data_IF_324957903984
#
_entry.id   IF_324957903984
#
_cell.length_a   1.000
_cell.length_b   1.000
_cell.length_c   1.000
_cell.angle_alpha   90.00
_cell.angle_beta   90.00
_cell.angle_gamma   90.00
#
_symmetry.space_group_name_H-M   'P 1'
#
loop_
_entity.id
_entity.type
_entity.pdbx_description
1 polymer ?
#
# COMPACT_ATOMS: atom_id res chain seq x y z
N UNK A 1 -17.51 -1.20 -16.24
CA UNK A 1 -16.08 -0.81 -17.36
C UNK A 1 -14.53 -0.67 -16.85
N UNK A 2 -14.72 -0.47 -15.55
CA UNK A 2 -12.78 -0.49 -14.95
C UNK A 2 -12.41 -2.25 -14.49
N UNK A 3 -13.33 -3.07 -14.09
CA UNK A 3 -13.46 -4.64 -13.88
C UNK A 3 -13.38 -5.63 -15.54
N UNK A 4 -13.62 -4.45 -16.48
CA UNK A 4 -13.68 -5.23 -17.65
C UNK A 4 -12.82 -5.06 -18.70
N UNK A 5 -11.65 -4.41 -17.86
CA UNK A 5 -10.32 -3.65 -18.36
C UNK A 5 -9.51 -4.15 -17.88
N UNK A 6 -9.28 -4.95 -16.47
CA UNK A 6 -8.55 -5.34 -15.81
C UNK A 6 -7.27 -6.52 -16.37
N UNK A 7 -7.80 -6.65 -17.06
CA UNK A 7 -6.37 -7.98 -17.97
C UNK A 7 -5.43 -7.32 -18.48
N UNK A 8 -6.23 -6.14 -19.68
CA UNK A 8 -5.11 -4.69 -20.40
C UNK A 8 -4.67 -4.46 -19.54
N UNK A 9 -5.24 -4.11 -18.00
CA UNK A 9 -4.31 -3.01 -17.18
C UNK A 9 -2.97 -3.58 -16.60
N UNK A 10 -3.29 -4.75 -16.45
CA UNK A 10 -2.26 -5.47 -15.73
C UNK A 10 -0.87 -6.47 -16.86
N UNK A 11 -1.41 -6.12 -17.90
CA UNK A 11 -0.58 -6.47 -18.97
C UNK A 11 0.20 -5.09 -19.58
N UNK A 12 -0.57 -4.33 -19.63
CA UNK A 12 0.20 -2.90 -19.70
C UNK A 12 1.50 -2.51 -18.69
N UNK A 13 1.09 -2.75 -17.59
CA UNK A 13 1.82 -2.47 -16.61
C UNK A 13 3.24 -3.24 -16.30
N UNK A 14 2.85 -4.75 -16.99
CA UNK A 14 3.90 -6.19 -17.21
C UNK A 14 5.03 -5.18 -18.04
N UNK A 15 4.61 -4.60 -18.78
CA UNK A 15 5.46 -4.86 -20.65
C UNK A 15 5.89 -3.51 -19.81
N UNK A 16 5.22 -2.13 -19.24
CA UNK A 16 6.28 -0.89 -18.86
C UNK A 16 6.72 -1.05 -17.67
N UNK A 17 6.65 -1.82 -16.71
CA UNK A 17 7.49 -2.12 -15.38
C UNK A 17 8.80 -2.79 -16.16
N UNK A 18 9.32 -4.06 -16.93
CA UNK A 18 9.69 -4.78 -17.85
C UNK A 18 10.91 -3.74 -18.63
N UNK A 19 10.24 -2.56 -19.22
CA UNK A 19 10.80 -1.65 -19.53
C UNK A 19 11.35 -0.60 -19.35
N UNK A 20 10.86 -0.46 -17.73
CA UNK A 20 11.44 0.86 -17.00
C UNK A 20 12.66 0.05 -16.25
N UNK A 21 12.82 -1.04 -15.81
CA UNK A 21 13.84 -2.03 -15.29
C UNK A 21 14.84 -2.48 -15.95
N UNK A 22 14.52 -2.54 -17.54
CA UNK A 22 15.63 -2.71 -18.47
C UNK A 22 16.22 -0.91 -18.91
N UNK A 23 16.04 -0.19 -18.58
CA UNK A 23 16.21 1.19 -19.23
C UNK A 23 16.68 1.68 -18.01
N UNK A 24 16.84 1.22 -16.59
CA UNK A 24 17.49 1.97 -15.22
C UNK A 24 18.20 0.80 -15.50
N UNK A 25 18.69 -0.47 -15.87
CA UNK A 25 19.80 -1.10 -16.01
C UNK A 25 20.75 -0.72 -16.56
N UNK A 26 20.24 -0.46 -18.12
CA UNK A 26 21.23 0.15 -19.55
C UNK A 26 21.80 1.48 -18.85
N UNK A 27 21.31 2.46 -18.31
CA UNK A 27 21.70 3.80 -18.18
C UNK A 27 22.76 3.22 -16.67
N UNK A 28 22.53 2.53 -16.06
CA UNK A 28 23.15 2.12 -14.68
C UNK A 28 25.20 1.84 -14.85
N UNK A 29 25.00 0.74 -16.45
CA UNK A 29 26.22 0.17 -16.58
C UNK A 29 26.56 0.47 -17.59
N UNK A 30 26.26 2.54 -18.22
CA UNK A 30 27.00 2.32 -19.39
C UNK A 30 28.07 2.46 -19.75
N UNK A 31 29.26 2.93 -18.62
CA UNK A 31 30.26 2.87 -18.21
C UNK A 31 31.07 1.34 -17.81
N UNK A 32 30.20 0.10 -17.60
CA UNK A 32 31.02 -0.67 -17.14
C UNK A 32 30.85 -1.02 -15.84
N UNK A 33 30.12 -0.03 -15.30
CA UNK A 33 30.48 0.25 -13.33
C UNK A 33 28.66 0.39 -13.10
N UNK A 34 28.37 0.06 -11.82
CA UNK A 34 26.68 0.44 -11.35
C UNK A 34 26.90 2.16 -10.81
N UNK A 35 26.20 2.68 -11.77
CA UNK A 35 25.89 4.14 -11.35
C UNK A 35 24.13 4.67 -11.24
N UNK A 36 24.57 5.73 -9.96
CA UNK A 36 23.16 5.70 -9.83
C UNK A 36 22.89 6.81 -11.35
N UNK A 37 21.57 6.89 -11.60
CA UNK A 37 20.64 7.56 -12.93
C UNK A 37 20.27 8.40 -12.54
N UNK A 38 20.16 9.33 -12.59
CA UNK A 38 19.23 10.80 -12.25
C UNK A 38 17.76 10.70 -13.35
N UNK A 39 16.75 10.95 -12.36
CA UNK A 39 15.39 10.83 -12.99
C UNK A 39 15.55 11.89 -14.59
N UNK A 40 16.13 12.97 -14.89
CA UNK A 40 15.93 13.61 -16.40
C UNK A 40 16.83 12.55 -17.05
N UNK A 41 17.29 11.48 -16.99
CA UNK A 41 17.31 10.37 -18.45
C UNK A 41 16.78 9.48 -18.38
N UNK A 42 15.80 9.09 -17.26
CA UNK A 42 14.17 8.57 -17.22
C UNK A 42 12.76 9.19 -17.72
N UNK A 43 12.36 9.66 -17.37
CA UNK A 43 11.38 10.74 -17.31
C UNK A 43 11.27 10.76 -19.06
N UNK A 44 11.90 11.66 -19.61
CA UNK A 44 11.55 12.09 -21.19
C UNK A 44 11.19 10.40 -22.09
N UNK A 45 12.34 9.41 -21.94
CA UNK A 45 11.74 8.29 -22.90
C UNK A 45 10.47 7.52 -22.00
N UNK A 46 10.66 7.33 -21.09
CA UNK A 46 9.34 6.64 -20.21
C UNK A 46 8.48 7.41 -20.96
N UNK A 47 7.79 8.55 -20.51
CA UNK A 47 6.89 9.29 -20.87
C UNK A 47 6.38 9.75 -22.23
N UNK A 48 7.61 9.52 -23.14
CA UNK A 48 6.98 9.29 -24.63
C UNK A 48 6.77 8.00 -24.63
N UNK A 49 6.95 6.79 -24.44
CA UNK A 49 6.23 5.26 -24.14
C UNK A 49 4.80 5.23 -23.38
N UNK A 50 4.69 5.71 -22.75
CA UNK A 50 3.57 5.96 -21.87
C UNK A 50 2.39 6.55 -23.03
N UNK A 51 3.15 7.63 -23.52
CA UNK A 51 1.72 8.71 -24.86
C UNK A 51 1.03 7.99 -25.87
N UNK A 52 2.03 6.56 -25.52
CA UNK A 52 1.42 5.31 -26.75
C UNK A 52 0.20 4.93 -26.42
N UNK A 53 -0.89 4.88 -27.54
CA UNK A 53 -2.21 4.41 -27.55
C UNK A 53 -2.43 3.08 -26.52
N UNK A 54 -1.24 1.91 -26.93
CA UNK A 54 -1.68 1.18 -26.02
C UNK A 54 -1.48 0.72 -24.33
N UNK A 55 -0.85 1.86 -23.65
CA UNK A 55 -0.79 2.39 -22.43
C UNK A 55 -1.85 3.35 -21.81
N UNK A 56 -3.08 3.41 -22.72
CA UNK A 56 -4.00 4.71 -22.02
C UNK A 56 -5.08 4.24 -21.00
N UNK A 57 -5.00 2.69 -20.84
CA UNK A 57 -6.30 1.63 -19.64
C UNK A 57 -5.08 2.28 -18.45
N UNK A 58 -3.62 1.94 -18.65
CA UNK A 58 -2.49 1.69 -17.35
C UNK A 58 -2.90 3.42 -16.96
N UNK A 59 -2.65 4.62 -17.96
CA UNK A 59 -2.52 5.78 -17.66
C UNK A 59 -4.12 6.18 -16.68
N UNK A 60 -4.76 5.67 -17.00
CA UNK A 60 -6.33 6.20 -16.24
C UNK A 60 -6.09 5.98 -15.10
N UNK A 61 -5.57 4.91 -14.95
CA UNK A 61 -5.31 4.15 -13.14
C UNK A 61 -4.19 4.63 -12.33
N UNK A 62 -3.22 5.42 -13.08
CA UNK A 62 -2.32 5.94 -12.17
C UNK A 62 -2.04 7.72 -12.10
N UNK A 63 -2.96 8.46 -12.75
CA UNK A 63 -2.95 9.94 -12.83
C UNK A 63 -2.74 10.15 -11.85
N UNK A 64 -1.85 10.90 -11.19
CA UNK A 64 -1.97 11.97 -10.14
C UNK A 64 -2.07 13.22 -10.41
N UNK A 65 -2.78 14.82 -10.19
CA UNK A 65 -2.93 15.75 -10.41
C UNK A 65 -1.36 16.71 -10.72
N UNK A 66 -0.71 16.30 -9.84
CA UNK A 66 1.00 16.96 -9.66
C UNK A 66 1.89 16.47 -10.01
N UNK A 67 1.91 15.21 -10.53
CA UNK A 67 3.07 14.53 -11.25
C UNK A 67 3.12 14.04 -12.70
N UNK A 68 3.88 13.79 -13.64
CA UNK A 68 4.07 12.74 -14.78
C UNK A 68 3.92 11.87 -14.50
N UNK A 69 3.01 10.93 -15.35
CA UNK A 69 2.52 9.54 -15.20
C UNK A 69 3.90 8.90 -15.24
N UNK A 70 5.42 9.31 -15.53
CA UNK A 70 6.40 8.85 -15.46
C UNK A 70 7.11 8.48 -14.35
N UNK A 71 6.67 9.59 -13.82
CA UNK A 71 7.52 9.98 -12.28
C UNK A 71 6.37 9.18 -10.93
N UNK A 72 5.16 8.86 -11.70
CA UNK A 72 4.29 7.94 -10.64
C UNK A 72 4.67 6.61 -10.99
N UNK A 73 5.27 6.36 -11.99
CA UNK A 73 5.61 5.00 -12.42
C UNK A 73 7.19 4.94 -11.47
N UNK A 74 7.36 5.30 -11.83
CA UNK A 74 8.68 5.35 -11.00
C UNK A 74 9.43 5.11 -9.46
N UNK A 75 8.42 6.19 -8.93
CA UNK A 75 7.61 6.17 -7.07
C UNK A 75 6.88 4.78 -6.75
N UNK A 76 5.89 4.19 -7.55
CA UNK A 76 5.56 3.36 -7.57
C UNK A 76 6.75 2.01 -7.80
N UNK A 77 7.08 2.39 -8.37
CA UNK A 77 8.21 0.98 -8.80
C UNK A 77 9.29 1.07 -7.74
N UNK A 78 9.61 2.28 -7.25
CA UNK A 78 10.77 2.34 -6.10
C UNK A 78 9.80 1.92 -4.64
N UNK A 79 8.66 1.88 -4.51
CA UNK A 79 8.04 1.70 -3.45
C UNK A 79 7.53 0.48 -3.44
N UNK A 80 7.63 -0.20 -4.44
CA UNK A 80 7.71 -1.95 -4.38
C UNK A 80 8.91 -2.25 -4.38
N UNK A 81 9.75 -1.77 -4.27
CA UNK A 81 11.34 -2.11 -4.22
C UNK A 81 11.58 -2.56 -5.31
N UNK A 82 11.06 -2.79 -6.69
CA UNK A 82 11.91 -2.76 -8.00
C UNK A 82 13.03 -1.91 -8.40
N UNK A 83 13.19 -0.84 -7.77
CA UNK A 83 14.14 -0.52 -8.07
C UNK A 83 14.63 0.81 -6.89
N UNK A 84 15.96 0.85 -6.47
CA UNK A 84 16.03 2.06 -5.21
C UNK A 84 16.20 3.48 -6.03
N UNK A 85 14.88 4.13 -5.24
CA UNK A 85 15.48 5.74 -5.08
C UNK A 85 16.51 5.99 -4.49
N UNK A 86 16.93 7.10 -4.48
CA UNK A 86 17.87 7.84 -3.81
C UNK A 86 17.36 9.36 -3.49
N UNK A 87 18.19 9.83 -2.82
CA UNK A 87 18.59 11.37 -2.58
C UNK A 87 18.47 11.89 -3.87
N UNK A 88 18.25 13.27 -4.30
CA UNK A 88 18.05 14.17 -4.89
C UNK A 88 17.91 13.70 -6.24
N UNK A 89 16.76 12.42 -6.47
CA UNK A 89 16.11 12.14 -8.03
C UNK A 89 16.87 11.31 -8.48
N UNK A 90 17.81 10.65 -8.10
CA UNK A 90 18.43 9.77 -8.91
C UNK A 90 18.00 7.64 -8.34
N UNK A 91 18.21 7.21 -8.85
CA UNK A 91 17.32 5.56 -8.93
C UNK A 91 19.06 4.90 -9.64
N UNK A 92 18.38 3.73 -8.70
CA UNK A 92 19.59 2.16 -8.89
C UNK A 92 18.86 1.16 -9.09
N UNK A 93 18.93 0.21 -10.24
CA UNK A 93 18.65 -1.00 -10.20
C UNK A 93 18.70 -2.01 -8.84
N UNK A 94 17.97 -2.75 -8.28
CA UNK A 94 17.90 -3.55 -7.76
C UNK A 94 18.33 -5.35 -7.96
N UNK A 95 18.93 -6.05 -7.07
CA UNK A 95 19.58 -7.38 -7.59
C UNK A 95 17.84 -8.33 -7.37
N UNK A 96 18.02 -9.17 -8.33
CA UNK A 96 16.81 -9.97 -8.47
C UNK A 96 16.94 -10.31 -6.67
N UNK A 97 15.25 -10.80 -6.21
CA UNK A 97 15.05 -11.20 -4.87
C UNK A 97 13.88 -12.17 -4.93
N UNK A 98 13.69 -12.81 -4.27
CA UNK A 98 12.08 -13.39 -4.01
C UNK A 98 11.68 -12.79 -2.47
N UNK A 99 10.18 -12.93 -2.55
CA UNK A 99 9.69 -12.76 -1.45
C UNK A 99 8.69 -13.88 -1.34
N UNK A 100 8.82 -14.56 0.24
CA UNK A 100 7.60 -15.79 0.05
C UNK A 100 6.40 -14.75 0.82
N UNK A 101 5.27 -15.61 0.42
CA UNK A 101 4.57 -15.21 0.37
C UNK A 101 3.58 -15.97 2.16
N UNK A 102 2.79 -15.22 2.72
CA UNK A 102 2.68 -16.00 4.29
C UNK A 102 2.50 -17.17 4.64
N UNK A 103 0.96 -17.15 3.47
CA UNK A 103 0.26 -18.45 3.30
C UNK A 103 0.38 -19.65 2.12
N UNK A 104 0.47 -18.78 1.58
CA UNK A 104 0.46 -19.96 -0.15
C UNK A 104 1.80 -20.51 -0.60
N UNK A 105 2.90 -19.73 0.53
CA UNK A 105 4.55 -19.92 0.61
C UNK A 105 5.46 -19.90 -1.03
N UNK A 106 4.39 -19.07 -1.92
CA UNK A 106 4.75 -18.83 -3.32
C UNK A 106 6.23 -17.71 -3.62
N UNK A 107 6.80 -17.81 -3.78
CA UNK A 107 7.74 -17.09 -4.14
C UNK A 107 7.60 -16.38 -5.03
N UNK A 108 7.59 -14.64 -4.92
CA UNK A 108 7.46 -13.34 -5.64
C UNK A 108 8.73 -12.96 -6.13
N UNK A 109 8.73 -13.14 -7.38
CA UNK A 109 10.51 -12.02 -8.03
C UNK A 109 10.15 -10.98 -8.37
N UNK A 110 11.06 -10.25 -7.18
CA UNK A 110 11.22 -8.78 -7.71
C UNK A 110 12.63 -8.57 -8.41
N UNK A 111 12.65 -7.00 -8.82
CA UNK A 111 13.80 -6.84 -9.72
C UNK A 111 14.45 -7.59 -10.58
N UNK A 112 13.95 -8.11 -11.60
CA UNK A 112 13.95 -9.18 -12.62
C UNK A 112 13.56 -8.47 -13.88
N UNK A 113 14.21 -8.52 -14.55
CA UNK A 113 13.71 -8.23 -15.98
C UNK A 113 12.54 -9.07 -17.10
N UNK A 114 13.34 -10.52 -16.06
CA UNK A 114 13.21 -11.54 -17.44
C UNK A 114 12.01 -12.55 -16.79
N UNK A 115 11.31 -11.67 -15.92
CA UNK A 115 10.49 -13.04 -15.21
C UNK A 115 9.51 -13.83 -15.83
N UNK A 116 9.17 -14.79 -15.22
CA UNK A 116 7.66 -15.43 -16.10
C UNK A 116 6.58 -15.11 -15.41
N UNK A 117 5.61 -14.24 -15.99
CA UNK A 117 4.16 -13.59 -15.99
C UNK A 117 2.94 -14.68 -16.46
N UNK A 118 3.01 -15.78 -16.61
CA UNK A 118 2.12 -16.40 -17.55
C UNK A 118 1.40 -16.81 -16.04
N UNK A 119 -0.24 -16.19 -15.60
CA UNK A 119 -0.68 -15.99 -14.62
C UNK A 119 -0.68 -15.27 -13.20
N UNK A 120 0.67 -14.31 -13.38
CA UNK A 120 0.69 -13.75 -12.75
C UNK A 120 0.40 -12.28 -12.04
N UNK A 121 -1.15 -12.09 -11.31
CA UNK A 121 -1.65 -11.18 -11.12
C UNK A 121 -1.03 -10.07 -10.68
N UNK A 122 0.17 -9.95 -9.86
CA UNK A 122 0.47 -9.45 -8.91
C UNK A 122 1.17 -7.58 -9.36
N UNK A 123 1.86 -6.99 -8.91
CA UNK A 123 3.01 -6.06 -9.39
C UNK A 123 4.08 -6.43 -9.39
N UNK A 124 4.34 -7.49 -8.59
CA UNK A 124 5.88 -7.92 -8.53
C UNK A 124 6.18 -8.74 -10.48
N UNK A 125 7.39 -9.03 -10.05
CA UNK A 125 7.75 -9.98 -11.66
C UNK A 125 7.35 -11.61 -11.94
N UNK A 126 6.77 -12.02 -11.10
CA UNK A 126 5.98 -13.07 -11.70
C UNK A 126 6.36 -14.25 -10.45
N UNK A 127 6.60 -15.31 -10.54
CA UNK A 127 6.94 -16.91 -9.79
C UNK A 127 8.59 -17.02 -10.22
N UNK A 128 9.13 -17.28 -9.16
CA UNK A 128 9.90 -18.44 -9.17
C UNK A 128 10.41 -19.44 -10.25
N UNK A 129 11.68 -19.16 -10.79
CA UNK A 129 11.52 -20.81 -11.75
C UNK A 129 12.14 -21.80 -10.25
N UNK A 130 11.40 -23.35 -10.63
CA UNK A 130 12.45 -24.16 -9.60
C UNK A 130 13.63 -24.34 -9.97
N UNK A 131 14.78 -24.43 -8.73
CA UNK A 131 16.17 -24.43 -8.63
C UNK A 131 16.44 -23.25 -9.07
N UNK A 132 16.22 -21.93 -9.04
CA UNK A 132 16.55 -20.49 -9.14
C UNK A 132 17.56 -20.36 -7.69
N UNK A 133 19.05 -19.95 -7.50
CA UNK A 133 19.62 -19.15 -6.21
C UNK A 133 19.44 -18.03 -6.02
N UNK A 134 17.90 -17.05 -5.75
CA UNK A 134 17.61 -16.23 -6.03
C UNK A 134 17.33 -15.77 -4.26
N UNK A 135 18.48 -15.08 -3.07
CA UNK A 135 18.01 -14.58 -2.21
C UNK A 135 16.17 -14.42 -1.87
N UNK A 136 16.15 -15.14 -0.58
CA UNK A 136 14.64 -15.26 -0.36
C UNK A 136 14.34 -13.98 0.60
N UNK A 137 13.43 -13.41 1.18
CA UNK A 137 13.20 -12.49 2.54
C UNK A 137 11.21 -12.89 2.53
N UNK A 138 11.26 -12.93 3.92
CA UNK A 138 9.69 -13.16 4.20
C UNK A 138 9.37 -11.87 3.87
N UNK A 139 7.46 -12.28 3.81
CA UNK A 139 7.05 -10.56 3.25
C UNK A 139 6.86 -9.35 4.41
N UNK A 140 7.38 -9.75 5.17
CA UNK A 140 7.47 -8.61 6.43
C UNK A 140 8.77 -8.41 7.07
N UNK A 141 9.94 -9.35 6.46
CA UNK A 141 11.20 -8.52 6.13
C UNK A 141 11.13 -7.62 4.61
N UNK A 142 10.22 -7.71 4.06
CA UNK A 142 10.60 -7.14 2.58
C UNK A 142 9.83 -5.63 3.30
N UNK A 143 8.65 -5.60 3.56
CA UNK A 143 8.06 -4.67 4.00
C UNK A 143 7.69 -4.66 5.36
N UNK A 144 8.60 -4.65 5.93
CA UNK A 144 8.25 -4.15 7.24
C UNK A 144 6.90 -3.02 7.79
N UNK A 145 6.28 -3.93 8.69
CA UNK A 145 4.99 -3.04 8.56
C UNK A 145 4.38 -3.50 10.26
N UNK A 146 4.07 -3.09 11.35
CA UNK A 146 3.18 -3.64 12.54
C UNK A 146 2.03 -3.85 11.75
N UNK A 147 1.56 -4.92 13.17
CA UNK A 147 -0.27 -4.84 12.81
C UNK A 147 -0.70 -4.13 13.77
N UNK A 148 -1.88 -3.76 13.87
CA UNK A 148 -2.57 -3.07 14.98
C UNK A 148 -1.99 -2.89 16.22
N UNK A 149 -2.04 -4.27 16.71
CA UNK A 149 -1.58 -4.76 18.03
C UNK A 149 -0.36 -4.08 18.60
N UNK A 150 0.50 -4.69 17.43
CA UNK A 150 1.58 -4.10 17.53
C UNK A 150 2.29 -2.68 17.72
N UNK A 151 1.16 -1.88 17.04
CA UNK A 151 1.55 -0.86 16.51
C UNK A 151 0.84 0.00 18.07
N UNK A 152 -0.12 -0.62 18.58
CA UNK A 152 -0.62 0.33 19.85
C UNK A 152 0.07 -0.11 21.33
N UNK A 153 1.12 -0.97 20.97
CA UNK A 153 2.03 -1.76 21.96
C UNK A 153 3.27 -0.67 22.20
N UNK A 154 3.68 -0.33 20.86
CA UNK A 154 4.74 0.36 20.37
C UNK A 154 4.88 2.36 20.30
N UNK A 155 3.32 2.41 20.09
CA UNK A 155 2.63 3.87 20.49
C UNK A 155 3.04 3.88 21.84
N UNK A 156 2.85 2.86 23.08
CA UNK A 156 2.61 2.83 24.63
C UNK A 156 3.60 3.16 24.93
N UNK A 157 5.03 2.40 24.52
CA UNK A 157 6.21 2.55 24.63
C UNK A 157 6.95 4.23 24.59
N UNK A 158 6.35 4.83 24.09
CA UNK A 158 6.69 6.47 23.93
C UNK A 158 6.46 7.07 25.46
N UNK A 159 7.15 8.14 25.29
CA UNK A 159 6.78 8.72 26.88
C UNK A 159 5.41 9.91 26.47
N UNK A 160 4.45 9.89 27.18
CA UNK A 160 3.57 10.84 26.43
C UNK A 160 3.76 12.23 26.50
N UNK A 161 3.56 13.13 25.55
CA UNK A 161 4.29 14.38 25.95
C UNK A 161 2.56 15.08 25.85
N UNK A 162 2.86 16.63 26.79
CA UNK A 162 2.24 17.47 27.45
C UNK A 162 2.18 18.37 26.32
N UNK A 163 0.69 18.48 25.97
CA UNK A 163 0.36 19.37 25.09
C UNK A 163 -0.87 20.47 25.89
N UNK A 164 0.06 22.18 25.26
CA UNK A 164 -0.56 23.08 26.20
C UNK A 164 -1.78 23.36 25.07
N UNK A 165 -1.67 23.43 23.80
CA UNK A 165 -2.49 23.79 23.04
C UNK A 165 -4.08 22.86 22.75
N UNK A 166 -5.24 23.40 22.51
CA UNK A 166 -6.38 22.02 21.87
C UNK A 166 -5.79 21.92 20.74
N UNK A 167 -6.50 20.72 20.35
CA UNK A 167 -6.28 20.51 19.01
C UNK A 167 -7.38 21.19 17.87
N UNK A 168 -6.88 21.46 16.04
CA UNK A 168 -8.06 21.39 15.40
C UNK A 168 -9.42 20.47 15.28
N UNK A 169 -8.55 19.56 15.43
CA UNK A 169 -9.96 18.34 14.93
C UNK A 169 -9.75 16.62 15.23
N UNK A 170 -10.68 16.34 16.04
CA UNK A 170 -10.29 15.24 16.22
C UNK A 170 -11.08 13.60 15.58
N UNK A 171 -10.31 12.94 15.17
CA UNK A 171 -10.75 11.62 14.76
C UNK A 171 -11.28 10.26 15.60
N UNK A 172 -12.56 10.01 15.96
CA UNK A 172 -13.58 9.08 16.01
C UNK A 172 -13.30 7.84 15.28
N UNK A 173 -13.33 6.75 15.98
CA UNK A 173 -13.78 5.80 15.75
C UNK A 173 -14.97 5.48 15.26
N UNK A 174 -15.32 5.06 13.90
CA UNK A 174 -16.79 5.07 13.02
C UNK A 174 -16.39 4.34 11.80
N UNK A 175 -17.62 3.98 11.23
CA UNK A 175 -17.83 3.18 9.96
C UNK A 175 -16.79 4.14 9.32
N UNK A 176 -17.59 5.40 9.36
CA UNK A 176 -17.55 6.46 8.13
C UNK A 176 -16.51 7.83 8.51
N UNK A 177 -15.36 7.17 7.78
CA UNK A 177 -14.16 7.70 8.27
C UNK A 177 -14.18 9.59 7.86
N UNK A 178 -14.02 10.56 8.77
CA UNK A 178 -14.00 11.86 8.46
C UNK A 178 -13.36 12.24 10.48
N UNK A 179 -12.87 13.45 9.71
CA UNK A 179 -12.45 14.25 10.87
C UNK A 179 -13.58 15.28 11.12
N UNK A 180 -13.28 15.67 12.33
CA UNK A 180 -14.23 16.41 13.19
C UNK A 180 -13.80 17.49 13.94
N UNK A 181 -14.54 18.95 14.00
CA UNK A 181 -13.55 20.28 14.38
C UNK A 181 -13.67 19.28 15.80
N UNK A 182 -12.72 20.29 16.75
CA UNK A 182 -12.45 20.16 17.87
C UNK A 182 -13.98 20.32 19.06
N UNK A 183 -14.07 19.95 19.72
CA UNK A 183 -14.86 20.23 20.37
C UNK A 183 -15.06 19.14 22.16
N UNK A 184 -14.77 19.94 23.28
CA UNK A 184 -14.10 19.03 24.35
C UNK A 184 -15.49 17.89 24.92
N UNK A 185 -16.90 17.80 24.48
CA UNK A 185 -17.81 17.42 24.60
C UNK A 185 -17.77 16.06 23.83
N UNK A 186 -17.08 15.81 22.59
CA UNK A 186 -17.09 14.56 22.19
C UNK A 186 -15.48 14.25 22.36
N UNK A 187 -14.52 14.73 22.73
CA UNK A 187 -13.47 14.27 22.91
C UNK A 187 -13.50 13.83 24.60
N UNK A 188 -14.51 13.77 25.49
CA UNK A 188 -14.89 13.71 26.56
C UNK A 188 -15.50 12.48 26.77
N UNK A 189 -15.74 11.87 25.94
CA UNK A 189 -17.38 11.02 25.06
C UNK A 189 -16.53 9.47 24.79
N UNK A 190 -15.28 9.56 24.32
CA UNK A 190 -14.33 8.46 24.05
C UNK A 190 -13.51 8.15 24.43
N UNK A 191 -13.07 6.81 24.98
CA UNK A 191 -11.84 6.79 25.81
C UNK A 191 -10.15 6.86 25.32
N UNK A 192 -10.51 6.93 23.78
CA UNK A 192 -9.69 7.03 22.69
C UNK A 192 -9.81 7.62 21.53
N UNK A 193 -8.96 8.48 20.92
CA UNK A 193 -9.18 9.06 19.83
C UNK A 193 -8.22 9.60 19.39
N UNK A 194 -8.16 9.69 17.91
CA UNK A 194 -6.80 10.95 17.13
C UNK A 194 -6.58 12.27 17.10
N UNK A 195 -5.92 12.87 17.79
CA UNK A 195 -6.15 14.45 17.35
C UNK A 195 -5.20 14.53 16.38
N UNK A 196 -5.44 15.69 15.86
CA UNK A 196 -4.57 16.56 14.58
C UNK A 196 -4.29 18.17 14.70
N UNK A 197 -3.35 18.31 15.26
CA UNK A 197 -2.82 19.85 15.75
C UNK A 197 -2.74 20.46 14.22
N UNK A 198 -3.45 21.54 13.70
CA UNK A 198 -2.95 22.18 12.80
C UNK A 198 -2.26 23.42 12.82
N UNK A 199 -0.60 23.21 12.79
CA UNK A 199 0.11 24.46 12.94
C UNK A 199 0.65 25.45 11.75
N UNK A 200 -0.17 26.66 11.65
CA UNK A 200 -0.02 27.60 10.81
C UNK A 200 1.81 27.57 9.40
N UNK A 201 1.20 27.32 8.11
CA UNK A 201 2.40 26.87 7.33
C UNK A 201 3.55 25.80 7.87
N UNK A 202 2.77 24.89 8.55
CA UNK A 202 3.87 23.58 8.91
C UNK A 202 2.66 22.39 8.63
N UNK A 203 3.40 21.06 8.56
CA UNK A 203 2.80 20.15 8.46
C UNK A 203 2.38 19.68 9.73
N UNK A 204 0.80 19.35 9.38
CA UNK A 204 -0.13 18.73 10.44
C UNK A 204 0.60 17.78 11.85
N UNK A 205 0.41 18.15 12.98
CA UNK A 205 0.96 16.72 14.21
C UNK A 205 -0.38 16.19 14.20
N UNK A 206 0.03 14.61 14.42
CA UNK A 206 -1.03 13.91 14.88
C UNK A 206 -0.73 13.41 16.46
N UNK A 207 -1.74 12.99 17.19
CA UNK A 207 -1.47 12.78 18.51
C UNK A 207 -2.72 11.33 18.62
N UNK A 208 -2.00 10.07 19.09
CA UNK A 208 -3.25 9.23 20.13
C UNK A 208 -3.09 9.74 21.19
N UNK A 209 -4.51 10.07 21.49
CA UNK A 209 -5.16 10.23 23.05
C UNK A 209 -5.99 9.23 23.69
N UNK A 210 -5.14 9.10 24.59
CA UNK A 210 -5.94 8.23 25.70
C UNK A 210 -6.40 9.09 27.01
N UNK A 211 -8.17 9.32 26.83
CA UNK A 211 -8.48 9.77 27.88
C UNK A 211 -8.50 9.09 29.39
N UNK A 212 -7.86 9.83 30.55
CA UNK A 212 -7.72 9.12 31.81
C UNK A 212 -8.54 9.65 32.56
N UNK A 213 -9.86 9.65 32.54
CA UNK A 213 -10.98 10.65 32.99
C UNK A 213 -10.33 11.57 33.80
N UNK A 214 -11.31 12.26 34.55
CA UNK A 214 -10.90 13.39 35.31
C UNK A 214 -10.55 14.74 34.45
N UNK A 215 -10.25 14.72 33.24
CA UNK A 215 -9.90 15.59 32.37
C UNK A 215 -8.38 15.80 32.19
N UNK A 216 -7.39 14.63 32.41
CA UNK A 216 -6.56 13.96 32.51
C UNK A 216 -6.35 13.39 31.01
N UNK A 217 -5.39 13.32 30.13
CA UNK A 217 -5.33 12.70 28.80
C UNK A 217 -3.51 12.27 28.20
N UNK A 218 -3.39 11.43 27.85
CA UNK A 218 -2.06 11.04 27.39
C UNK A 218 -1.91 11.02 25.78
N UNK A 219 -1.20 11.76 25.67
CA UNK A 219 -1.10 12.15 24.39
C UNK A 219 0.20 10.97 23.53
N UNK A 220 -0.04 10.45 22.56
CA UNK A 220 1.22 9.57 21.85
C UNK A 220 1.69 10.56 21.06
N UNK A 221 2.52 10.83 19.99
CA UNK A 221 2.77 11.50 18.80
C UNK A 221 3.06 10.00 17.41
N UNK A 222 2.01 9.85 16.68
CA UNK A 222 2.19 9.54 15.35
C UNK A 222 2.49 9.58 14.49
N UNK A 223 3.97 9.24 13.74
CA UNK A 223 4.10 9.48 12.90
C UNK A 223 3.39 9.18 11.37
N UNK A 224 3.28 10.44 11.00
CA UNK A 224 2.59 10.80 9.76
C UNK A 224 2.22 9.55 8.48
N UNK A 225 3.34 8.78 8.35
CA UNK A 225 3.51 7.50 7.22
C UNK A 225 2.57 6.24 8.16
N UNK A 226 2.14 6.35 9.46
CA UNK A 226 1.39 5.64 10.31
C UNK A 226 -0.18 5.80 10.64
N UNK A 227 -0.39 7.20 10.22
CA UNK A 227 -1.64 7.92 10.20
C UNK A 227 -3.16 7.02 10.08
N UNK A 228 -2.57 6.10 9.09
CA UNK A 228 -3.84 5.26 8.48
C UNK A 228 -3.61 3.92 9.64
N UNK A 229 -2.60 3.32 9.67
CA UNK A 229 -2.48 2.27 10.49
C UNK A 229 -3.16 2.23 12.00
N UNK A 230 -2.95 4.25 12.55
CA UNK A 230 -4.07 4.28 14.29
C UNK A 230 -4.84 4.50 13.54
N UNK A 231 -5.85 4.74 12.32
CA UNK A 231 -6.94 5.13 12.43
C UNK A 231 -7.60 3.68 12.35
N UNK A 232 -7.15 2.71 11.05
CA UNK A 232 -7.29 1.17 12.31
C UNK A 232 -7.61 0.46 13.30
N UNK A 233 -6.35 0.91 13.55
CA UNK A 233 -5.92 0.44 14.93
C UNK A 233 -7.17 0.64 16.35
N UNK A 234 -7.54 2.30 16.11
CA UNK A 234 -8.33 3.05 16.81
C UNK A 234 -9.80 2.58 16.40
N UNK A 235 -10.24 1.92 15.52
CA UNK A 235 -11.41 1.39 14.93
C UNK A 235 -11.59 -0.17 15.11
N UNK A 236 -10.39 -0.93 15.26
CA UNK A 236 -10.34 -2.04 16.00
C UNK A 236 -10.69 -2.17 17.36
N UNK A 237 -9.64 -1.44 18.40
CA UNK A 237 -9.82 -0.67 19.88
C UNK A 237 -11.60 -0.47 19.91
N UNK A 238 -12.00 0.43 19.26
CA UNK A 238 -13.54 0.08 19.05
C UNK A 238 -14.65 -1.06 19.10
N UNK A 239 -13.62 -1.84 18.22
CA UNK A 239 -15.09 -2.97 17.57
C UNK A 239 -15.72 -2.49 16.63
N UNK A 240 -15.47 -1.62 15.97
CA UNK A 240 -16.03 -0.69 14.40
C UNK A 240 -15.20 -1.53 13.18
N UNK A 241 -16.14 -2.85 13.16
CA UNK A 241 -15.91 -2.98 11.98
C UNK A 241 -15.82 -2.89 10.59
N UNK A 242 -14.83 -3.58 10.13
CA UNK A 242 -14.66 -2.23 8.69
C UNK A 242 -15.09 -3.89 7.27
N UNK A 243 -16.32 -3.43 6.95
CA UNK A 243 -16.64 -4.45 6.14
C UNK A 243 -15.84 -4.69 4.90
N UNK A 244 -15.46 -5.52 3.86
CA UNK A 244 -15.19 -5.73 3.10
C UNK A 244 -16.48 -6.85 2.11
N UNK A 245 -15.98 -6.54 0.40
CA UNK A 245 -17.09 -7.01 -0.54
C UNK A 245 -16.20 -7.85 -1.05
N UNK A 246 -16.54 -9.16 -1.41
CA UNK A 246 -16.14 -10.12 -2.73
C UNK A 246 -17.14 -10.55 -3.38
N UNK A 247 -16.59 -10.64 -4.68
CA UNK A 247 -17.20 -11.31 -5.60
C UNK A 247 -16.43 -12.16 -5.99
N UNK A 248 -17.11 -13.33 -7.02
CA UNK A 248 -16.40 -14.00 -7.98
C UNK A 248 -16.36 -13.77 -9.09
N UNK A 249 -15.59 -13.21 -9.90
CA UNK A 249 -15.84 -12.74 -11.04
C UNK A 249 -15.14 -13.91 -12.86
N UNK A 250 -14.07 -14.35 -12.30
CA UNK A 250 -13.88 -15.59 -13.24
C UNK A 250 -13.85 -17.02 -12.26
N UNK A 251 -13.53 -17.88 -12.77
CA UNK A 251 -13.38 -19.17 -12.34
C UNK A 251 -11.95 -19.44 -11.05
N UNK A 252 -11.02 -18.53 -11.60
CA UNK A 252 -9.81 -18.03 -10.65
C UNK A 252 -8.91 -16.56 -10.26
N UNK A 253 -10.34 -15.92 -10.07
CA UNK A 253 -10.36 -14.28 -9.91
C UNK A 253 -11.25 -14.00 -9.03
N UNK A 254 -10.94 -13.61 -7.77
CA UNK A 254 -11.82 -12.49 -7.10
C UNK A 254 -11.57 -10.95 -7.41
N UNK A 255 -12.59 -10.66 -7.37
CA UNK A 255 -13.13 -8.84 -7.12
C UNK A 255 -13.00 -8.53 -5.99
N UNK A 256 -12.26 -7.44 -5.46
CA UNK A 256 -12.25 -7.30 -3.68
C UNK A 256 -12.42 -5.51 -3.75
N UNK A 257 -13.71 -5.30 -3.09
CA UNK A 257 -13.91 -3.95 -2.75
C UNK A 257 -13.97 -3.79 -1.28
N UNK A 258 -12.83 -2.76 -1.18
CA UNK A 258 -12.93 -2.41 0.53
C UNK A 258 -13.59 -0.80 0.79
N UNK A 259 -13.89 -0.56 1.31
CA UNK A 259 -14.48 0.59 1.63
C UNK A 259 -13.98 1.57 2.52
N UNK A 260 -12.43 1.42 2.66
CA UNK A 260 -11.19 1.96 3.41
C UNK A 260 -10.00 1.50 2.80
N UNK A 261 -9.03 2.61 2.51
CA UNK A 261 -7.97 2.44 1.40
C UNK A 261 -6.99 1.58 2.87
N UNK A 262 -6.26 0.61 2.52
CA UNK A 262 -5.02 0.68 3.18
C UNK A 262 -4.27 1.28 3.40
N UNK A 263 -3.51 1.00 4.50
CA UNK A 263 -2.06 1.25 4.72
C UNK A 263 -0.89 1.16 3.97
N UNK A 264 -0.06 2.23 3.57
CA UNK A 264 0.70 2.30 2.99
C UNK A 264 1.53 0.88 2.33
N UNK A 265 1.76 0.30 3.18
CA UNK A 265 2.58 -1.41 3.52
C UNK A 265 1.75 -2.31 3.38
N UNK A 266 0.46 -2.04 3.91
CA UNK A 266 -0.37 -3.52 3.18
C UNK A 266 -1.41 -3.52 2.16
N UNK A 267 -0.72 -1.87 1.85
CA UNK A 267 -1.36 -1.69 0.35
C UNK A 267 -0.17 -2.71 -0.65
N UNK A 268 1.12 -2.06 -0.47
CA UNK A 268 2.13 -2.66 -1.54
C UNK A 268 2.51 -4.36 -1.11
N UNK A 269 2.31 -4.75 -0.03
CA UNK A 269 2.54 -6.31 0.27
C UNK A 269 1.02 -6.74 -0.50
N UNK A 270 -0.39 -6.26 -0.28
CA UNK A 270 -0.83 -6.88 -1.14
C UNK A 270 -0.62 -7.03 -2.50
N UNK A 271 -0.40 -5.77 -3.00
CA UNK A 271 0.30 -5.54 -4.29
C UNK A 271 1.40 -6.35 -5.22
N UNK A 272 1.83 -7.43 -4.42
CA UNK A 272 2.89 -8.29 -4.79
C UNK A 272 1.99 -9.92 -5.11
N UNK A 273 0.83 -9.97 -4.93
CA UNK A 273 0.22 -10.84 -5.74
C UNK A 273 -0.88 -10.84 -5.93
N UNK A 274 -1.66 -9.54 -5.57
CA UNK A 274 -2.71 -8.82 -6.15
C UNK A 274 -2.32 -7.38 -6.94
N UNK A 275 -3.71 -7.51 -7.59
CA UNK A 275 -3.63 -6.02 -8.88
C UNK A 275 -4.59 -5.23 -8.56
N UNK A 276 -4.17 -4.21 -7.65
CA UNK A 276 -5.53 -3.08 -7.31
C UNK A 276 -5.96 -2.17 -8.84
N UNK A 277 -7.06 -1.61 -9.24
CA UNK A 277 -7.95 -1.13 -10.01
C UNK A 277 -7.33 0.24 -10.10
N UNK A 278 -6.97 0.68 -9.39
CA UNK A 278 -6.57 2.07 -9.51
C UNK A 278 -5.19 2.34 -8.31
N UNK A 279 -3.63 3.35 -8.90
CA UNK A 279 -2.75 3.30 -7.68
C UNK A 279 -2.89 4.44 -7.00
N UNK A 280 -4.05 5.11 -7.60
CA UNK A 280 -4.29 6.63 -6.93
C UNK A 280 -5.20 5.99 -5.91
N UNK A 281 -6.29 5.25 -5.55
CA UNK A 281 -7.39 4.81 -4.61
C UNK A 281 -7.51 3.54 -4.65
N UNK A 282 -6.50 2.82 -4.57
CA UNK A 282 -6.19 0.98 -4.42
C UNK A 282 -7.79 0.59 -3.39
N UNK A 283 -8.69 0.34 -3.72
CA UNK A 283 -10.01 0.30 -3.07
C UNK A 283 -10.43 -0.92 -3.56
N UNK A 284 -10.00 -1.09 -4.92
CA UNK A 284 -11.08 -2.13 -5.71
C UNK A 284 -9.80 -3.18 -6.11
N UNK A 285 -9.57 -4.11 -5.74
CA UNK A 285 -8.63 -5.60 -6.23
C UNK A 285 -9.15 -6.50 -6.64
N UNK A 286 -7.97 -7.24 -7.73
CA UNK A 286 -8.37 -8.42 -8.66
C UNK A 286 -7.34 -9.26 -7.79
N UNK A 287 -7.65 -9.71 -7.36
CA UNK A 287 -7.46 -11.32 -6.32
C UNK A 287 -7.27 -12.71 -7.28
N UNK A 288 -5.98 -13.46 -7.20
CA UNK A 288 -6.25 -14.47 -7.48
C UNK A 288 -6.50 -15.42 -6.82
N UNK A 289 -7.37 -16.38 -7.05
CA UNK A 289 -8.32 -17.59 -6.08
C UNK A 289 -7.00 -18.32 -4.91
N UNK A 290 -6.19 -18.69 -5.62
CA UNK A 290 -4.96 -19.13 -4.96
C UNK A 290 -4.48 -18.05 -4.12
N UNK A 291 -4.20 -17.11 -4.01
CA UNK A 291 -3.65 -16.29 -2.95
C UNK A 291 -4.72 -15.17 -2.47
N UNK A 292 -6.04 -16.09 -2.22
CA UNK A 292 -6.88 -15.21 -1.66
C UNK A 292 -6.81 -15.85 0.22
N UNK A 293 -6.41 -16.72 0.56
CA UNK A 293 -5.69 -16.52 2.16
C UNK A 293 -4.31 -15.78 2.53
N UNK A 294 -3.55 -15.66 1.16
CA UNK A 294 -2.85 -14.19 1.88
C UNK A 294 -3.17 -12.72 1.39
N UNK A 295 -3.88 -12.70 0.67
CA UNK A 295 -4.83 -11.38 0.86
C UNK A 295 -5.57 -11.47 2.33
N UNK A 296 -6.26 -12.49 2.93
CA UNK A 296 -6.59 -12.66 3.88
C UNK A 296 -5.83 -11.90 5.05
N UNK A 297 -4.35 -12.63 5.10
CA UNK A 297 -3.43 -12.45 5.57
C UNK A 297 -3.14 -11.11 6.13
N UNK A 298 -2.76 -10.34 4.70
CA UNK A 298 -2.58 -8.88 4.90
C UNK A 298 -4.05 -8.34 6.03
N UNK A 299 -4.78 -8.63 5.08
CA UNK A 299 -6.43 -7.86 6.12
C UNK A 299 -6.20 -8.08 7.66
N UNK A 300 -5.70 -9.38 8.45
CA UNK A 300 -5.81 -9.60 9.93
C UNK A 300 -4.58 -8.48 10.49
N UNK A 301 -3.88 -8.25 9.58
CA UNK A 301 -2.52 -7.06 10.08
C UNK A 301 -3.39 -6.26 10.87
N UNK A 302 -4.57 -5.53 9.89
CA UNK A 302 -4.94 -4.11 10.52
C UNK A 302 -6.28 -4.61 11.08
N UNK A 303 -6.21 -5.70 11.57
CA UNK A 303 -7.85 -6.14 12.78
C UNK A 303 -8.66 -6.37 12.23
N UNK A 304 -8.88 -6.64 10.79
CA UNK A 304 -10.27 -7.16 9.75
C UNK A 304 -10.03 -8.70 9.92
N UNK A 305 -11.09 -9.34 10.90
CA UNK A 305 -11.77 -10.50 10.69
C UNK A 305 -12.61 -10.65 9.76
N UNK A 306 -12.41 -11.96 9.08
CA UNK A 306 -13.34 -13.00 8.35
C UNK A 306 -14.75 -12.11 8.61
N UNK A 307 -15.38 -12.06 9.61
CA UNK A 307 -16.50 -12.03 9.51
C UNK A 307 -16.99 -10.75 9.19
N UNK A 308 -16.26 -10.12 8.72
CA UNK A 308 -15.99 -8.78 8.30
C UNK A 308 -16.51 -8.99 6.58
N UNK A 309 -15.95 -9.97 6.29
CA UNK A 309 -16.12 -10.12 4.47
C UNK A 309 -17.89 -10.58 4.32
N UNK A 310 -18.05 -10.26 3.40
CA UNK A 310 -19.20 -10.32 2.70
C UNK A 310 -18.66 -10.79 1.21
N UNK A 311 -19.79 -11.84 0.91
CA UNK A 311 -19.48 -12.44 -0.61
C UNK A 311 -20.92 -12.26 -1.20
N UNK A 312 -21.02 -11.41 -2.72
CA UNK A 312 -21.49 -11.11 -3.25
C UNK A 312 -21.72 -12.33 -4.11
N UNK A 313 -23.08 -12.92 -4.25
CA UNK A 313 -23.39 -14.12 -5.49
C UNK A 313 -22.72 -15.23 -4.57
N UNK A 314 -23.71 -16.32 -3.63
CA UNK A 314 -23.46 -17.80 -3.51
C UNK A 314 -24.62 -18.34 -3.33
N UNK A 315 -25.54 -18.27 -4.43
CA UNK A 315 -26.85 -19.62 -3.83
C UNK A 315 -25.53 -20.69 -4.21
N UNK A 316 -25.80 -21.16 -2.58
CA UNK A 316 -24.48 -22.98 -2.72
C UNK A 316 -25.77 -23.32 -3.73
N UNK A 317 -25.70 -24.35 -4.20
CA UNK A 317 -25.79 -25.13 -5.12
C UNK A 317 -24.87 -26.61 -4.53
#
# INVERSE_FOLDING_TARGET
>A
MLIDAWENIIIQFRQIKRHVLSLVHFYAFEDYKMNPVHFQRLIPPLQRLLKGRFFEDLRNVMKEEDQTEAQSLLELLSGLGEILKLANGYYLPLPPRCVELPVSKSLVVLSNPEGKSDKYYGCGNGYMEEGSHVPTLMIDEWMPSPTVNEFIETLKLQNPVKLNDEPTELFLPQKRRKWHPFQMNLASKSDCYIARYALKNSQPLYFWVENMGRGDARYYKIPEYYLETAKYALEYKAQVKTTIKCAKIREDVIYVRLFKKFPVFEQKMAMLFCFPLSFIKPIEWIVPLWHYSDFIWVLRRLGIDEDSIRWEGVEMG
#
